data_IF_011928715544
#
_entry.id   IF_011928715544
#
_cell.length_a   1.000
_cell.length_b   1.000
_cell.length_c   1.000
_cell.angle_alpha   90.00
_cell.angle_beta   90.00
_cell.angle_gamma   90.00
#
_symmetry.space_group_name_H-M   'P 1'
#
loop_
_entity.id
_entity.type
_entity.pdbx_description
1 polymer ?
#
# COMPACT_ATOMS: atom_id res chain seq x y z
N UNK A 1 6.65 30.05 7.40
CA UNK A 1 5.05 29.27 6.98
C UNK A 1 5.29 28.08 6.65
N UNK A 2 4.58 27.31 8.04
CA UNK A 2 4.76 25.88 8.22
C UNK A 2 3.06 25.72 7.42
N UNK A 3 3.00 25.05 6.75
CA UNK A 3 2.04 24.19 6.41
C UNK A 3 1.45 23.41 7.50
N UNK A 4 0.13 24.12 8.45
CA UNK A 4 -0.34 23.28 9.11
C UNK A 4 -0.98 22.36 9.41
N UNK A 5 -1.65 21.13 10.10
CA UNK A 5 -2.63 20.44 9.70
C UNK A 5 -4.07 20.98 9.33
N UNK A 6 -4.36 22.02 9.44
CA UNK A 6 -5.60 22.40 8.96
C UNK A 6 -5.59 22.87 7.27
N UNK A 7 -4.70 23.47 7.14
CA UNK A 7 -4.46 23.70 5.60
C UNK A 7 -4.60 22.72 5.02
N UNK A 8 -3.64 22.01 5.56
CA UNK A 8 -3.15 20.04 4.70
C UNK A 8 -4.93 19.91 4.73
N UNK A 9 -5.77 19.81 5.58
CA UNK A 9 -6.98 19.89 5.53
C UNK A 9 -7.97 20.26 4.47
N UNK A 10 -7.55 21.29 4.86
CA UNK A 10 -8.39 22.57 3.54
C UNK A 10 -8.31 21.52 2.41
N UNK A 11 -7.00 21.51 1.95
CA UNK A 11 -6.34 21.05 0.55
C UNK A 11 -7.45 20.26 0.39
N UNK A 12 -6.92 18.92 1.22
CA UNK A 12 -7.45 17.38 1.28
C UNK A 12 -9.08 17.76 0.76
N UNK A 13 -9.82 18.47 1.59
CA UNK A 13 -11.08 18.51 1.15
C UNK A 13 -11.25 19.40 -0.17
N UNK A 14 -10.91 20.29 -0.51
CA UNK A 14 -10.64 20.44 -2.21
C UNK A 14 -10.39 19.92 -3.30
N UNK A 15 -9.49 19.00 -2.55
CA UNK A 15 -8.99 17.39 -3.65
C UNK A 15 -10.57 16.69 -3.74
N UNK A 16 -10.90 16.46 -2.51
CA UNK A 16 -12.55 15.44 -2.77
C UNK A 16 -13.57 16.17 -2.92
N UNK A 17 -13.76 17.32 -3.22
CA UNK A 17 -14.61 18.25 -3.96
C UNK A 17 -14.79 17.69 -5.27
N UNK A 18 -13.01 17.77 -6.10
CA UNK A 18 -12.89 18.07 -7.16
C UNK A 18 -12.68 16.60 -7.78
N UNK A 19 -12.31 15.62 -7.58
CA UNK A 19 -12.16 14.42 -7.65
C UNK A 19 -13.09 13.59 -6.98
N UNK A 20 -13.74 13.43 -5.95
CA UNK A 20 -14.62 12.95 -5.45
C UNK A 20 -13.97 12.31 -4.37
N UNK A 21 -14.87 11.81 -3.20
CA UNK A 21 -14.40 10.83 -2.28
C UNK A 21 -13.96 9.46 -2.38
N UNK A 22 -14.74 8.96 -3.67
CA UNK A 22 -14.48 7.35 -4.18
C UNK A 22 -13.17 7.74 -4.98
N UNK A 23 -12.93 8.70 -5.69
CA UNK A 23 -11.58 8.50 -6.67
C UNK A 23 -10.28 8.71 -5.80
N UNK A 24 -9.99 9.12 -4.43
CA UNK A 24 -8.70 9.05 -4.11
C UNK A 24 -8.27 7.84 -3.22
N UNK A 25 -9.23 7.43 -3.20
CA UNK A 25 -9.14 5.72 -2.57
C UNK A 25 -8.66 4.70 -3.91
N UNK A 26 -9.49 5.09 -4.65
CA UNK A 26 -9.25 4.17 -6.23
C UNK A 26 -8.09 4.38 -6.46
N UNK A 27 -7.64 5.36 -6.97
CA UNK A 27 -6.39 6.33 -7.32
C UNK A 27 -5.49 5.38 -6.23
N UNK A 28 -5.29 5.18 -4.95
CA UNK A 28 -4.26 5.21 -3.91
C UNK A 28 -4.16 3.06 -4.09
N UNK A 29 -5.14 2.63 -4.28
CA UNK A 29 -5.29 1.31 -4.43
C UNK A 29 -4.51 1.05 -6.16
N UNK A 30 -4.82 1.69 -7.00
CA UNK A 30 -4.16 1.15 -8.06
C UNK A 30 -2.37 1.70 -7.99
N UNK A 31 -2.14 2.49 -8.00
CA UNK A 31 -0.85 3.16 -7.41
C UNK A 31 -0.08 2.05 -6.31
N UNK A 32 -0.70 1.57 -5.15
CA UNK A 32 -0.33 0.66 -4.42
C UNK A 32 -0.57 -0.21 -4.69
N UNK A 33 -1.11 -1.26 -6.12
CA UNK A 33 -0.64 -2.40 -6.52
C UNK A 33 -0.11 -2.03 -7.93
N UNK A 34 0.60 -1.26 -8.13
CA UNK A 34 1.41 -0.91 -9.21
C UNK A 34 2.81 -0.82 -8.82
N UNK A 35 2.80 -0.11 -7.06
CA UNK A 35 4.38 0.21 -6.38
C UNK A 35 4.86 -1.14 -6.18
N UNK A 36 3.42 -2.03 -5.57
CA UNK A 36 3.34 -3.55 -4.92
C UNK A 36 4.28 -3.95 -5.92
N UNK A 37 3.54 -4.03 -6.99
CA UNK A 37 4.01 -5.07 -8.43
C UNK A 37 5.29 -4.82 -8.98
N UNK A 38 5.78 -3.33 -9.04
CA UNK A 38 7.06 -2.49 -9.33
C UNK A 38 8.46 -3.04 -8.48
N UNK A 39 8.03 -2.74 -7.13
CA UNK A 39 8.97 -3.07 -6.13
C UNK A 39 9.48 -4.46 -6.08
N UNK A 40 8.20 -5.47 -6.15
CA UNK A 40 8.25 -7.02 -6.37
C UNK A 40 9.15 -7.61 -7.45
N UNK A 41 8.79 -6.63 -8.89
CA UNK A 41 10.04 -7.08 -10.14
C UNK A 41 11.02 -6.76 -9.36
N UNK A 42 11.34 -5.55 -9.51
CA UNK A 42 13.08 -5.00 -8.84
C UNK A 42 13.40 -5.56 -8.03
N UNK A 43 12.91 -6.01 -6.93
CA UNK A 43 13.62 -6.87 -6.17
C UNK A 43 13.64 -8.49 -6.43
N UNK A 44 13.06 -9.21 -7.53
CA UNK A 44 12.81 -10.23 -7.99
C UNK A 44 14.07 -10.80 -8.68
N UNK A 45 14.48 -9.02 -9.35
CA UNK A 45 15.57 -9.45 -10.56
C UNK A 45 17.07 -9.30 -9.94
N UNK A 46 16.79 -8.66 -8.58
CA UNK A 46 18.01 -8.66 -7.51
C UNK A 46 18.01 -9.76 -6.55
N UNK A 47 17.15 -10.83 -6.56
CA UNK A 47 16.95 -11.91 -5.63
C UNK A 47 17.11 -13.35 -6.52
N UNK A 48 17.24 -12.99 -7.81
CA UNK A 48 17.94 -14.49 -8.54
C UNK A 48 19.25 -14.42 -8.21
N UNK A 49 19.33 -14.00 -7.55
CA UNK A 49 21.46 -14.10 -6.41
C UNK A 49 21.01 -14.20 -5.16
N UNK A 50 19.90 -14.47 -4.35
CA UNK A 50 19.96 -14.43 -2.89
C UNK A 50 18.03 -14.69 -2.43
N UNK A 51 17.54 -15.77 -2.71
CA UNK A 51 17.13 -16.66 -1.31
C UNK A 51 15.30 -15.53 -1.90
N UNK A 52 15.05 -17.16 -2.21
CA UNK A 52 13.44 -17.56 -2.21
C UNK A 52 12.63 -17.67 -0.26
N UNK A 53 12.75 -16.56 0.24
CA UNK A 53 12.74 -16.75 1.48
C UNK A 53 11.35 -15.73 1.81
N UNK A 54 9.76 -16.11 1.82
CA UNK A 54 9.12 -16.11 3.00
C UNK A 54 7.98 -16.76 3.05
N UNK A 55 7.22 -17.97 2.45
CA UNK A 55 6.09 -18.28 2.28
C UNK A 55 5.88 -19.09 3.70
N UNK A 56 6.01 -18.24 5.15
CA UNK A 56 5.68 -18.72 6.20
C UNK A 56 5.42 -17.24 7.11
N UNK A 57 4.43 -17.53 7.49
CA UNK A 57 3.49 -16.98 8.43
C UNK A 57 2.50 -16.59 8.57
N UNK A 58 1.30 -17.40 8.06
CA UNK A 58 -0.33 -17.32 9.14
C UNK A 58 -1.06 -18.53 8.48
N UNK A 59 -0.77 -20.05 8.88
CA UNK A 59 -1.43 -21.39 8.80
C UNK A 59 -1.27 -21.31 9.56
N UNK A 60 -1.48 -21.39 11.17
CA UNK A 60 -0.85 -22.23 12.53
C UNK A 60 -1.72 -21.50 13.79
N UNK A 61 -2.95 -20.94 13.71
CA UNK A 61 -3.92 -20.66 14.83
C UNK A 61 -5.48 -20.85 14.95
N UNK A 62 -5.80 -22.32 14.71
CA UNK A 62 -7.33 -22.51 15.07
C UNK A 62 -7.44 -24.24 14.81
N UNK A 63 -7.17 -24.89 15.39
CA UNK A 63 -7.29 -26.58 14.91
C UNK A 63 -6.79 -27.49 15.62
N UNK A 64 -6.76 -27.77 16.50
CA UNK A 64 -6.21 -28.95 17.20
C UNK A 64 -6.35 -28.77 19.42
N UNK A 65 -7.14 -29.01 19.49
CA UNK A 65 -7.79 -29.66 20.89
C UNK A 65 -8.69 -30.90 20.48
N UNK A 66 -8.05 -31.97 20.49
CA UNK A 66 -8.03 -33.68 20.86
C UNK A 66 -6.74 -33.95 20.66
#
# INVERSE_FOLDING_TARGET
>A
MNIGMGEALLLLLILLLLFGGKKLPELAEGLGKAVKNFRKAALDDEEDTEKKEENTTKKEESGKEK
#
